data_IF_058484743961
#
_entry.id   IF_058484743961
#
_cell.length_a   1.000
_cell.length_b   1.000
_cell.length_c   1.000
_cell.angle_alpha   90.00
_cell.angle_beta   90.00
_cell.angle_gamma   90.00
#
_symmetry.space_group_name_H-M   'P 1'
#
loop_
_entity.id
_entity.type
_entity.pdbx_description
1 polymer ?
#
# COMPACT_ATOMS: atom_id res chain seq x y z
N UNK A 1 9.76 -25.60 14.93
CA UNK A 1 9.67 -24.97 13.53
C UNK A 1 8.44 -24.27 13.20
N UNK A 2 8.46 -22.97 13.72
CA UNK A 2 7.51 -21.95 13.31
C UNK A 2 7.02 -21.24 12.17
N UNK A 3 6.75 -21.97 11.44
CA UNK A 3 6.39 -21.24 10.14
C UNK A 3 5.90 -19.87 10.06
N UNK A 4 6.97 -18.97 9.95
CA UNK A 4 6.53 -17.69 9.64
C UNK A 4 5.60 -17.41 8.44
N UNK A 5 4.52 -17.89 7.94
CA UNK A 5 4.11 -17.05 6.39
C UNK A 5 4.26 -15.75 6.64
N UNK A 6 4.79 -15.37 5.63
CA UNK A 6 5.54 -14.25 5.27
C UNK A 6 3.94 -13.34 4.88
N UNK A 7 3.94 -12.45 5.35
CA UNK A 7 3.19 -10.96 4.82
C UNK A 7 2.99 -11.06 3.36
N UNK A 8 2.07 -10.93 2.08
CA UNK A 8 2.10 -10.85 0.99
C UNK A 8 1.23 -9.30 0.65
N UNK A 9 2.42 -8.62 0.25
CA UNK A 9 1.43 -7.07 -0.05
C UNK A 9 1.65 -6.78 -1.51
N UNK A 10 0.80 -7.23 -2.26
CA UNK A 10 0.52 -6.62 -3.35
C UNK A 10 -0.06 -5.08 -3.54
N UNK A 11 0.69 -4.36 -4.46
CA UNK A 11 0.18 -3.29 -4.40
C UNK A 11 -0.17 -2.74 -5.63
N UNK A 12 -1.31 -1.75 -5.77
CA UNK A 12 -1.88 -1.21 -7.26
C UNK A 12 -2.53 0.15 -6.93
N UNK A 13 -2.28 1.21 -6.71
CA UNK A 13 -2.22 2.55 -6.00
C UNK A 13 -2.81 3.27 -7.12
N UNK A 14 -3.90 2.88 -7.29
CA UNK A 14 -4.58 4.00 -8.97
C UNK A 14 -5.27 5.44 -8.29
N UNK A 15 -4.47 6.45 -8.31
CA UNK A 15 -4.83 7.66 -8.29
C UNK A 15 -5.29 8.16 -9.04
N UNK A 16 -6.40 8.73 -9.74
CA UNK A 16 -7.43 9.24 -10.82
C UNK A 16 -8.14 10.55 -10.74
N UNK A 17 -7.48 11.66 -11.48
CA UNK A 17 -8.33 13.28 -11.67
C UNK A 17 -9.54 12.81 -12.15
N UNK A 18 -10.20 14.12 -12.80
CA UNK A 18 -12.01 14.15 -12.38
C UNK A 18 -12.34 14.21 -14.28
N UNK A 19 -11.10 14.13 -15.34
CA UNK A 19 -12.08 14.53 -16.50
C UNK A 19 -11.68 13.35 -18.00
N UNK A 20 -10.68 12.36 -17.28
CA UNK A 20 -10.69 10.63 -17.94
C UNK A 20 -10.42 10.22 -16.59
N UNK A 21 -10.16 9.02 -16.33
CA UNK A 21 -9.79 8.55 -15.36
C UNK A 21 -8.54 7.53 -15.64
N UNK A 22 -7.32 8.94 -15.45
CA UNK A 22 -5.93 9.25 -15.67
C UNK A 22 -5.39 8.65 -14.30
N UNK A 23 -5.31 7.17 -14.50
CA UNK A 23 -3.90 6.40 -13.49
C UNK A 23 -2.96 7.33 -13.64
N UNK A 24 -2.60 7.83 -12.18
CA UNK A 24 -1.09 8.59 -11.80
C UNK A 24 -0.17 7.72 -11.79
N UNK A 25 -0.19 6.51 -11.31
CA UNK A 25 0.72 5.68 -10.84
C UNK A 25 0.40 4.28 -11.02
N UNK A 26 0.85 3.64 -11.16
CA UNK A 26 0.66 1.76 -11.34
C UNK A 26 1.85 0.87 -10.93
N UNK A 27 2.00 0.11 -10.07
CA UNK A 27 2.68 -0.93 -10.18
C UNK A 27 2.74 -2.41 -9.83
N UNK A 28 2.45 -3.09 -11.22
CA UNK A 28 2.04 -4.31 -11.41
C UNK A 28 3.26 -5.59 -10.26
N UNK A 29 4.19 -5.36 -10.30
CA UNK A 29 4.95 -5.82 -9.36
C UNK A 29 5.39 -7.30 -10.02
N UNK A 30 5.84 -7.51 -11.47
CA UNK A 30 6.16 -8.18 -12.19
C UNK A 30 7.58 -8.56 -12.23
N UNK A 31 8.36 -7.84 -11.43
CA UNK A 31 10.02 -8.10 -11.01
C UNK A 31 10.50 -8.97 -10.59
N UNK A 32 11.45 -9.83 -11.11
CA UNK A 32 11.55 -10.99 -10.39
C UNK A 32 12.78 -11.16 -9.64
N UNK A 33 13.40 -9.21 -9.78
CA UNK A 33 14.69 -9.43 -8.77
C UNK A 33 14.96 -7.73 -8.54
N UNK A 34 15.81 -7.14 -7.96
CA UNK A 34 16.08 -6.17 -7.41
C UNK A 34 15.94 -4.91 -6.83
N UNK A 35 15.85 -3.99 -6.03
CA UNK A 35 15.43 -2.89 -5.16
C UNK A 35 14.37 -2.14 -6.16
N UNK A 36 13.86 -2.04 -7.46
CA UNK A 36 12.92 -0.98 -7.86
C UNK A 36 11.80 -1.72 -8.35
N UNK A 37 10.77 -1.30 -7.98
CA UNK A 37 9.35 -1.67 -8.26
C UNK A 37 8.90 -0.35 -9.62
N UNK A 38 8.89 -0.77 -11.02
CA UNK A 38 8.46 -0.11 -12.09
C UNK A 38 6.90 0.57 -12.02
N UNK A 39 6.97 1.71 -12.18
CA UNK A 39 5.56 2.74 -12.51
C UNK A 39 5.47 2.05 -14.20
N UNK A 40 4.15 1.66 -13.96
CA UNK A 40 3.87 1.13 -15.71
C UNK A 40 3.15 2.57 -16.37
N UNK A 41 2.92 3.76 -15.44
CA UNK A 41 1.41 4.65 -16.12
C UNK A 41 2.55 5.81 -15.93
N UNK A 42 3.68 6.11 -15.45
CA UNK A 42 4.13 7.47 -15.04
C UNK A 42 5.23 7.21 -14.59
N UNK A 43 6.34 7.81 -13.69
CA UNK A 43 7.45 8.41 -13.72
C UNK A 43 7.21 7.77 -12.57
N UNK A 44 6.47 7.28 -11.52
CA UNK A 44 6.71 6.85 -9.75
C UNK A 44 7.07 6.01 -9.37
N UNK A 45 8.52 5.35 -10.29
CA UNK A 45 9.01 4.27 -9.88
C UNK A 45 9.56 4.24 -8.07
N UNK A 46 9.14 2.47 -7.76
CA UNK A 46 9.06 2.49 -5.65
C UNK A 46 10.32 2.39 -5.94
N UNK A 47 11.04 2.52 -4.63
CA UNK A 47 12.67 1.95 -4.14
C UNK A 47 11.82 0.65 -3.17
N UNK A 48 12.52 -0.43 -2.72
CA UNK A 48 12.32 -1.39 -2.24
C UNK A 48 13.44 -0.67 -0.80
N UNK A 49 13.35 -0.78 0.23
CA UNK A 49 13.64 -0.80 1.42
C UNK A 49 13.69 -2.09 2.67
N UNK A 50 14.08 -2.32 3.51
CA UNK A 50 13.97 -3.78 4.60
C UNK A 50 14.52 -5.01 3.66
N UNK A 51 14.30 -5.40 2.64
CA UNK A 51 14.83 -6.33 1.82
C UNK A 51 13.66 -7.43 1.75
N UNK A 52 12.11 -6.69 1.05
CA UNK A 52 10.98 -7.60 0.83
C UNK A 52 11.12 -8.77 -0.11
N UNK A 53 10.74 -9.32 -0.90
CA UNK A 53 10.97 -10.63 -1.34
C UNK A 53 9.78 -10.73 -2.49
N UNK A 54 10.41 -10.43 -3.88
CA UNK A 54 9.71 -10.64 -5.24
C UNK A 54 9.29 -12.37 -4.84
N UNK A 55 7.44 -12.02 -5.09
CA UNK A 55 6.67 -13.18 -5.98
C UNK A 55 6.15 -13.44 -7.08
N UNK A 56 6.82 -12.88 -8.32
CA UNK A 56 6.00 -13.10 -9.36
C UNK A 56 5.10 -13.94 -9.93
N UNK A 57 4.85 -15.05 -9.14
CA UNK A 57 4.21 -16.16 -9.69
C UNK A 57 2.72 -16.47 -8.44
N UNK A 58 2.86 -15.82 -7.15
CA UNK A 58 2.07 -16.01 -6.15
C UNK A 58 0.37 -15.64 -6.35
N UNK A 59 0.04 -14.60 -7.62
CA UNK A 59 -0.60 -13.92 -8.30
C UNK A 59 -0.97 -13.99 -9.73
N UNK A 60 -2.39 -14.06 -9.89
CA UNK A 60 -2.25 -14.05 -11.36
C UNK A 60 -3.51 -12.73 -11.97
N UNK A 61 -3.06 -12.11 -12.51
CA UNK A 61 -2.06 -11.90 -13.91
C UNK A 61 -0.99 -10.86 -13.00
N UNK A 62 -0.76 -10.25 -11.79
CA UNK A 62 0.12 -9.91 -11.48
C UNK A 62 1.36 -10.30 -10.54
N UNK A 63 2.31 -9.74 -10.14
CA UNK A 63 3.16 -10.45 -9.18
C UNK A 63 2.77 -9.67 -8.18
N UNK A 64 3.86 -9.92 -7.15
CA UNK A 64 3.53 -9.14 -6.02
C UNK A 64 5.04 -9.42 -4.68
N UNK A 65 5.04 -8.76 -3.42
CA UNK A 65 6.11 -8.51 -3.13
C UNK A 65 5.82 -8.35 -1.38
N UNK A 66 6.74 -9.42 -0.81
CA UNK A 66 6.47 -10.13 0.47
C UNK A 66 6.90 -9.11 1.60
N UNK A 67 6.46 -9.16 2.51
CA UNK A 67 7.12 -8.03 3.49
C UNK A 67 7.36 -8.92 4.81
N UNK A 68 8.20 -8.98 5.69
CA UNK A 68 8.33 -9.74 6.55
C UNK A 68 7.52 -9.04 7.75
N UNK A 69 7.21 -7.72 7.86
CA UNK A 69 6.40 -7.31 9.06
C UNK A 69 7.32 -6.41 9.60
N UNK A 70 8.25 -6.10 9.60
CA UNK A 70 9.59 -5.16 10.20
C UNK A 70 9.69 -3.96 9.80
N UNK A 71 10.32 -3.84 9.11
CA UNK A 71 10.84 -2.58 8.09
C UNK A 71 11.16 -2.64 6.16
N UNK A 72 10.13 -3.46 5.81
CA UNK A 72 9.74 -4.01 4.62
C UNK A 72 8.96 -2.97 3.96
N UNK A 73 9.11 -1.85 3.23
CA UNK A 73 8.78 -1.41 2.53
C UNK A 73 8.96 -0.77 0.93
N UNK A 74 7.99 0.04 0.75
CA UNK A 74 8.29 0.29 -1.24
C UNK A 74 7.91 2.31 -0.94
N UNK A 75 8.79 3.02 -1.52
CA UNK A 75 9.05 4.45 -0.92
C UNK A 75 9.08 4.89 -2.56
N UNK A 76 7.88 5.93 -2.62
CA UNK A 76 7.86 6.58 -3.86
C UNK A 76 8.83 8.12 -4.03
N UNK A 77 8.50 8.44 -5.11
CA UNK A 77 8.52 10.32 -4.95
C UNK A 77 7.04 10.77 -4.69
N UNK A 78 6.66 12.20 -4.28
CA UNK A 78 5.59 12.79 -3.64
C UNK A 78 4.76 12.69 -5.60
N UNK A 79 3.52 11.78 -5.26
CA UNK A 79 2.78 11.45 -6.44
C UNK A 79 1.54 12.27 -6.53
N UNK A 80 0.89 12.60 -5.28
CA UNK A 80 -0.31 13.18 -4.71
C UNK A 80 -0.28 14.17 -4.33
N UNK A 81 -0.93 15.60 -4.18
CA UNK A 81 -1.32 16.17 -2.97
C UNK A 81 -3.22 16.01 -2.92
N UNK A 82 -3.34 15.59 -1.82
CA UNK A 82 -4.65 15.32 -1.21
C UNK A 82 -5.69 16.73 -1.61
N UNK A 83 -4.66 17.13 -0.99
CA UNK A 83 -5.65 19.08 -0.63
C UNK A 83 -6.21 19.84 -2.22
N UNK A 84 -5.49 18.96 -3.51
CA UNK A 84 -6.32 19.70 -4.62
C UNK A 84 -7.33 19.21 -5.09
N UNK A 85 -7.57 18.12 -4.64
CA UNK A 85 -9.47 17.09 -4.87
C UNK A 85 -9.25 15.85 -4.85
N UNK A 86 -10.60 15.16 -5.25
CA UNK A 86 -10.77 14.14 -4.38
C UNK A 86 -9.77 13.07 -5.42
N UNK A 87 -9.80 11.86 -5.18
CA UNK A 87 -8.84 10.70 -5.14
C UNK A 87 -9.29 9.67 -5.26
N UNK A 88 -8.42 8.73 -5.72
CA UNK A 88 -9.04 7.22 -5.34
C UNK A 88 -7.50 6.23 -4.64
N UNK A 89 -7.41 5.42 -4.05
CA UNK A 89 -6.33 4.31 -3.85
C UNK A 89 -7.07 3.30 -4.04
N UNK A 90 -6.00 2.06 -4.43
CA UNK A 90 -6.03 0.71 -4.18
C UNK A 90 -5.01 -0.18 -4.20
N UNK A 91 -5.29 -1.26 -3.86
CA UNK A 91 -4.25 -2.51 -3.47
C UNK A 91 -5.07 -3.57 -3.65
N UNK A 92 -4.42 -4.65 -3.84
CA UNK A 92 -4.44 -6.22 -3.43
C UNK A 92 -3.46 -6.58 -2.43
N UNK A 93 -4.20 -6.66 -0.90
CA UNK A 93 -3.20 -7.49 0.15
C UNK A 93 -3.57 -8.75 0.82
N UNK A 94 -2.73 -9.68 0.94
CA UNK A 94 -2.96 -10.92 1.88
C UNK A 94 -2.53 -10.28 3.01
N UNK A 95 -2.80 -9.98 4.25
CA UNK A 95 -2.42 -9.87 5.77
C UNK A 95 -2.53 -11.32 6.40
N UNK A 96 -1.64 -11.09 7.38
CA UNK A 96 -1.79 -11.88 8.58
C UNK A 96 -1.66 -11.52 9.81
N UNK A 97 -1.13 -9.97 10.06
CA UNK A 97 -1.45 -9.40 11.53
C UNK A 97 -1.95 -8.07 11.59
N UNK A 98 -2.13 -7.48 12.40
CA UNK A 98 -3.37 -6.01 13.13
C UNK A 98 -2.09 -5.08 13.28
N UNK A 99 -2.57 -4.39 12.94
CA UNK A 99 -2.11 -2.88 13.42
C UNK A 99 -0.75 -2.75 11.83
N UNK A 100 -0.90 -2.97 10.88
CA UNK A 100 -0.36 -2.69 10.11
C UNK A 100 -0.60 -1.57 9.27
N UNK A 101 0.71 -0.78 8.69
CA UNK A 101 -0.25 0.21 7.56
C UNK A 101 0.49 -0.31 6.28
N UNK A 102 -0.59 0.49 5.70
CA UNK A 102 -0.18 -0.64 3.87
C UNK A 102 -0.32 0.59 2.72
N UNK A 103 -0.73 1.79 3.18
CA UNK A 103 -0.20 3.05 2.18
C UNK A 103 -0.40 4.28 3.27
N UNK A 104 0.67 5.11 2.98
CA UNK A 104 1.04 6.23 3.99
C UNK A 104 1.59 7.26 3.01
N UNK A 105 1.32 8.22 3.32
CA UNK A 105 2.67 9.64 2.50
C UNK A 105 2.93 10.63 3.59
N UNK A 106 3.97 10.71 3.26
CA UNK A 106 5.00 11.27 4.16
C UNK A 106 4.48 12.84 4.12
N UNK A 107 4.46 14.08 4.31
CA UNK A 107 4.54 15.17 4.31
C UNK A 107 6.20 15.65 4.27
N UNK A 108 6.61 16.82 4.02
CA UNK A 108 7.59 17.53 3.70
C UNK A 108 8.24 17.88 5.28
N UNK A 109 7.64 17.45 6.03
CA UNK A 109 8.11 17.84 7.83
C UNK A 109 8.63 16.29 8.26
N UNK A 110 8.42 15.19 7.18
CA UNK A 110 8.85 14.14 8.14
C UNK A 110 7.33 13.42 9.12
N UNK A 111 6.33 13.95 9.59
CA UNK A 111 5.05 13.44 9.81
C UNK A 111 4.37 12.95 9.10
N UNK A 112 4.41 11.86 8.95
CA UNK A 112 3.26 10.65 7.98
C UNK A 112 2.03 10.65 8.07
N UNK A 113 1.01 10.35 7.38
CA UNK A 113 -0.60 10.00 7.59
C UNK A 113 -0.55 8.63 6.75
N UNK A 114 -1.33 7.81 7.39
CA UNK A 114 -1.79 6.70 7.19
C UNK A 114 -2.86 6.64 6.26
N UNK A 115 -2.54 6.16 5.01
CA UNK A 115 -4.22 6.76 4.23
C UNK A 115 -5.11 5.36 4.09
N UNK A 116 -4.37 4.01 4.10
CA UNK A 116 -4.83 2.57 4.85
C UNK A 116 -4.01 1.62 5.48
N UNK A 117 -4.82 1.38 6.27
CA UNK A 117 -4.57 0.46 7.73
C UNK A 117 -5.23 -0.89 7.87
N UNK A 118 -4.75 -1.49 8.10
CA UNK A 118 -5.26 -2.65 9.08
C UNK A 118 -5.45 -2.60 10.93
N UNK A 119 -6.33 -2.21 10.95
CA UNK A 119 -7.30 -2.14 12.32
C UNK A 119 -5.96 -2.55 13.92
N UNK A 120 -5.44 -2.22 14.86
CA UNK A 120 -4.85 -2.99 15.42
C UNK A 120 -5.21 -4.11 16.41
N UNK A 121 -6.58 -3.86 16.37
CA UNK A 121 -7.06 -5.40 17.38
C UNK A 121 -7.70 -6.28 16.40
N UNK A 122 -8.13 -6.41 15.31
CA UNK A 122 -8.59 -7.15 14.72
C UNK A 122 -7.84 -7.60 13.30
N UNK A 123 -7.39 -6.29 12.46
CA UNK A 123 -6.98 -6.17 11.58
C UNK A 123 -7.99 -5.94 10.42
N UNK A 124 -9.03 -5.13 11.04
CA UNK A 124 -10.34 -4.60 9.67
C UNK A 124 -9.63 -3.34 8.88
N UNK A 125 -9.81 -3.58 7.86
CA UNK A 125 -9.47 -2.55 6.34
C UNK A 125 -9.63 -1.39 7.19
N UNK A 126 -8.78 -0.08 7.11
CA UNK A 126 -9.31 1.50 7.86
C UNK A 126 -8.45 2.59 6.70
N UNK A 127 -9.43 3.04 7.10
CA UNK A 127 -8.15 4.61 6.77
C UNK A 127 -8.24 5.61 8.29
N UNK A 128 -7.19 6.05 7.94
CA UNK A 128 -6.86 7.57 9.00
C UNK A 128 -6.75 8.84 8.50
N UNK A 129 -7.16 9.24 7.90
CA UNK A 129 -6.89 10.34 6.90
C UNK A 129 -7.35 11.13 8.24
N UNK A 130 -6.39 12.13 8.01
CA UNK A 130 -6.69 14.02 9.03
C UNK A 130 -7.51 14.47 8.47
N UNK A 131 -8.70 15.64 8.87
CA UNK A 131 -9.21 16.54 7.90
C UNK A 131 -8.25 17.68 8.04
N UNK A 132 -8.78 18.69 7.32
CA UNK A 132 -7.83 20.09 7.36
C UNK A 132 -8.25 21.01 8.84
N UNK A 133 -8.88 20.23 9.65
CA UNK A 133 -8.38 20.56 11.26
C UNK A 133 -7.48 20.00 12.13
N UNK A 134 -6.74 18.91 11.82
CA UNK A 134 -5.85 18.13 12.22
C UNK A 134 -6.84 16.91 12.84
N UNK A 135 -8.28 16.72 12.69
CA UNK A 135 -8.77 15.86 13.49
C UNK A 135 -8.46 14.43 12.31
N UNK A 136 -7.99 13.19 13.21
CA UNK A 136 -8.30 11.99 12.55
C UNK A 136 -9.68 11.24 12.17
N UNK A 137 -9.86 11.37 10.94
CA UNK A 137 -11.23 10.39 10.78
C UNK A 137 -11.30 9.26 10.48
N UNK A 138 -10.92 8.43 11.32
CA UNK A 138 -11.04 6.76 11.39
C UNK A 138 -12.13 6.13 10.70
N UNK A 139 -12.29 5.47 9.70
CA UNK A 139 -13.08 4.75 9.06
C UNK A 139 -12.73 3.16 9.08
N UNK A 140 -13.59 2.03 9.27
CA UNK A 140 -12.81 0.95 9.48
C UNK A 140 -14.21 0.10 9.24
N UNK A 141 -13.78 -0.69 7.82
CA UNK A 141 -15.17 -1.79 7.36
C UNK A 141 -14.88 -3.24 8.34
N UNK A 142 -15.94 -3.73 8.10
CA UNK A 142 -16.03 -5.32 8.20
C UNK A 142 -15.15 -6.10 7.58
N UNK A 143 -14.07 -6.16 6.58
CA UNK A 143 -13.31 -6.80 6.23
C UNK A 143 -12.28 -7.06 7.14
N UNK A 144 -12.07 -7.95 7.27
CA UNK A 144 -10.44 -8.09 8.49
C UNK A 144 -8.99 -8.81 6.75
N UNK A 145 -8.35 -8.23 7.26
CA UNK A 145 -7.10 -7.97 5.72
C UNK A 145 -6.35 -9.52 6.57
N UNK A 146 -6.56 -9.85 7.91
CA UNK A 146 -5.70 -10.84 8.85
C UNK A 146 -5.90 -12.26 8.63
N UNK A 147 -6.82 -12.41 7.56
CA UNK A 147 -7.48 -13.81 7.82
C UNK A 147 -6.81 -14.74 6.48
N UNK A 148 -5.34 -14.32 5.93
CA UNK A 148 -4.82 -14.68 5.07
C UNK A 148 -5.19 -15.33 3.91
N UNK A 149 -5.98 -14.25 3.31
CA UNK A 149 -6.59 -13.86 1.95
C UNK A 149 -6.57 -13.29 1.50
N UNK A 150 -6.60 -13.14 -0.10
CA UNK A 150 -6.48 -11.63 -0.88
C UNK A 150 -7.89 -10.61 -0.71
N UNK A 151 -7.32 -9.69 -0.44
CA UNK A 151 -8.80 -8.38 -0.57
C UNK A 151 -8.75 -7.27 -1.26
#
# INVERSE_FOLDING_TARGET
MKALMPAAMAFALAVTGTSRASLVAHWPLDETSGTVAADAVGDNDGTLSGNPVWEPARVRPSGSLVFDGKDDYITTRFALDPAKGPFSAFLWALGNEAGKVLIAQQDFGGIGQAWLVAGTTTGNLGTELTDARGQVRALYADAVLTDGRWH
#
